data_IF_850042849552
#
_entry.id   IF_850042849552
#
_cell.length_a   1.000
_cell.length_b   1.000
_cell.length_c   1.000
_cell.angle_alpha   90.00
_cell.angle_beta   90.00
_cell.angle_gamma   90.00
#
_symmetry.space_group_name_H-M   'P 1'
#
loop_
_entity.id
_entity.type
_entity.pdbx_description
1 polymer ?
#
# COMPACT_ATOMS: atom_id res chain seq x y z
N UNK A 1 -50.44 -8.04 20.90
CA UNK A 1 -50.00 -9.05 21.08
C UNK A 1 -50.11 -9.62 19.25
N UNK A 2 -48.66 -9.03 18.51
CA UNK A 2 -48.96 -9.42 17.28
C UNK A 2 -47.63 -10.37 16.73
N UNK A 3 -47.85 -11.39 16.21
CA UNK A 3 -46.97 -12.94 15.86
C UNK A 3 -46.59 -12.01 14.72
N UNK A 4 -44.82 -12.15 14.16
CA UNK A 4 -44.32 -11.86 12.92
C UNK A 4 -44.38 -13.39 12.61
N UNK A 5 -44.31 -13.46 11.42
CA UNK A 5 -43.55 -14.96 10.78
C UNK A 5 -42.01 -14.00 9.53
N UNK A 6 -41.01 -14.14 10.77
CA UNK A 6 -39.99 -13.71 9.47
C UNK A 6 -39.11 -14.79 9.29
N UNK A 7 -39.61 -15.50 8.02
CA UNK A 7 -38.72 -16.21 7.59
C UNK A 7 -36.84 -16.24 7.51
N UNK A 8 -36.25 -17.19 8.49
CA UNK A 8 -34.78 -17.34 8.23
C UNK A 8 -34.35 -18.12 7.38
N UNK A 9 -33.91 -17.44 6.05
CA UNK A 9 -33.10 -18.26 4.90
C UNK A 9 -31.85 -18.01 5.38
N UNK A 10 -31.65 -19.29 5.14
CA UNK A 10 -30.72 -20.21 5.46
C UNK A 10 -29.49 -19.60 4.40
N UNK A 11 -27.78 -19.04 4.64
CA UNK A 11 -26.84 -18.82 4.24
C UNK A 11 -26.32 -19.44 3.24
N UNK A 12 -26.51 -21.18 3.09
CA UNK A 12 -25.96 -22.05 1.98
C UNK A 12 -26.48 -22.19 0.98
N UNK A 13 -27.29 -21.69 0.62
CA UNK A 13 -27.89 -21.64 -0.91
C UNK A 13 -27.27 -20.45 -1.84
N UNK A 14 -25.75 -20.15 -2.01
CA UNK A 14 -25.50 -19.22 -2.88
C UNK A 14 -24.75 -19.92 -3.84
N UNK A 15 -24.00 -21.35 -3.92
CA UNK A 15 -23.51 -21.99 -4.32
C UNK A 15 -24.50 -22.94 -5.74
N UNK A 16 -25.36 -22.50 -6.20
CA UNK A 16 -26.54 -23.64 -6.84
C UNK A 16 -26.55 -22.43 -8.05
N UNK A 17 -25.77 -21.63 -8.73
CA UNK A 17 -25.53 -20.86 -9.71
C UNK A 17 -24.66 -20.65 -10.98
N UNK A 18 -23.12 -21.76 -10.31
CA UNK A 18 -21.94 -21.82 -10.92
C UNK A 18 -21.69 -22.77 -11.90
N UNK A 19 -22.96 -24.07 -11.47
CA UNK A 19 -22.65 -25.41 -12.08
C UNK A 19 -23.39 -26.16 -13.08
N UNK A 20 -24.09 -24.54 -13.89
CA UNK A 20 -24.78 -24.61 -15.10
C UNK A 20 -23.53 -24.29 -16.88
N UNK A 21 -22.27 -24.07 -16.24
CA UNK A 21 -21.65 -23.45 -17.08
C UNK A 21 -20.22 -24.35 -17.68
N UNK A 22 -20.75 -25.28 -17.45
CA UNK A 22 -20.25 -26.16 -18.20
C UNK A 22 -19.80 -26.67 -19.33
N UNK A 23 -20.84 -25.99 -19.78
CA UNK A 23 -21.64 -26.40 -21.48
C UNK A 23 -22.13 -25.31 -22.41
N UNK A 24 -21.73 -24.25 -22.01
CA UNK A 24 -21.77 -23.26 -22.91
C UNK A 24 -20.39 -22.66 -23.36
N UNK A 25 -19.66 -22.76 -24.12
CA UNK A 25 -18.50 -22.25 -25.12
C UNK A 25 -19.07 -20.38 -25.20
N UNK A 26 -19.19 -19.96 -24.28
CA UNK A 26 -19.41 -18.52 -24.22
C UNK A 26 -17.53 -17.91 -25.03
N UNK A 27 -17.83 -17.24 -26.27
CA UNK A 27 -16.78 -16.58 -26.62
C UNK A 27 -16.01 -15.51 -25.62
N UNK A 28 -16.53 -15.61 -25.41
CA UNK A 28 -16.28 -13.57 -24.00
C UNK A 28 -15.46 -14.50 -22.87
N UNK A 29 -15.87 -15.48 -22.40
CA UNK A 29 -15.18 -16.25 -21.10
C UNK A 29 -14.08 -16.88 -21.92
N UNK A 30 -14.26 -17.08 -22.83
CA UNK A 30 -13.06 -18.00 -23.79
C UNK A 30 -11.91 -16.56 -23.70
N UNK A 31 -12.44 -15.66 -24.57
CA UNK A 31 -11.28 -14.33 -24.66
C UNK A 31 -10.71 -13.23 -23.52
N UNK A 32 -11.87 -13.80 -22.26
CA UNK A 32 -11.48 -13.27 -21.27
C UNK A 32 -10.24 -13.80 -20.24
N UNK A 33 -10.61 -15.12 -20.73
CA UNK A 33 -9.26 -16.50 -20.26
C UNK A 33 -8.40 -16.34 -20.46
N UNK A 34 -8.22 -16.24 -22.25
CA UNK A 34 -6.66 -16.13 -22.70
C UNK A 34 -6.12 -14.53 -22.27
N UNK A 35 -6.89 -13.99 -22.07
CA UNK A 35 -6.48 -12.27 -22.14
C UNK A 35 -5.72 -12.43 -20.47
N UNK A 36 -6.83 -13.00 -19.62
CA UNK A 36 -6.04 -13.50 -17.84
C UNK A 36 -4.38 -14.52 -18.33
N UNK A 37 -4.69 -15.43 -19.01
CA UNK A 37 -3.67 -16.20 -19.54
C UNK A 37 -2.59 -15.22 -19.66
N UNK A 38 -2.32 -14.35 -20.58
CA UNK A 38 -1.92 -13.64 -21.46
C UNK A 38 -0.62 -12.72 -20.73
N UNK A 39 -1.64 -12.23 -19.66
CA UNK A 39 -1.25 -11.14 -18.70
C UNK A 39 -0.58 -11.91 -17.57
N UNK A 40 -0.79 -12.73 -17.56
CA UNK A 40 0.20 -13.64 -16.07
C UNK A 40 1.14 -14.29 -16.28
N UNK A 41 1.32 -14.78 -17.92
CA UNK A 41 2.34 -14.71 -18.74
C UNK A 41 3.64 -13.74 -18.63
N UNK A 42 3.36 -12.56 -18.98
CA UNK A 42 3.77 -11.69 -19.26
C UNK A 42 4.63 -10.75 -17.62
N UNK A 43 3.57 -10.69 -16.87
CA UNK A 43 4.56 -10.77 -15.62
C UNK A 43 4.90 -11.64 -14.81
N UNK A 44 4.75 -12.96 -14.93
CA UNK A 44 5.00 -13.79 -14.52
C UNK A 44 6.22 -14.88 -14.83
N UNK A 45 6.35 -14.41 -16.76
CA UNK A 45 7.64 -15.09 -17.24
C UNK A 45 6.88 -16.75 -17.36
N UNK A 46 8.01 -17.03 -17.64
CA UNK A 46 8.58 -18.92 -17.80
C UNK A 46 8.59 -19.55 -16.66
N UNK A 47 8.27 -19.03 -15.37
CA UNK A 47 8.10 -19.55 -14.57
C UNK A 47 7.07 -20.36 -13.94
N UNK A 48 6.16 -19.75 -14.97
CA UNK A 48 4.49 -20.48 -14.81
C UNK A 48 4.50 -22.16 -15.55
N UNK A 49 5.76 -22.18 -16.21
CA UNK A 49 6.08 -23.70 -16.99
C UNK A 49 6.97 -24.38 -15.60
N UNK A 50 7.18 -23.82 -15.16
CA UNK A 50 8.17 -24.42 -13.66
C UNK A 50 7.31 -24.57 -12.61
N UNK A 51 6.11 -24.02 -12.41
CA UNK A 51 5.00 -24.15 -11.39
C UNK A 51 5.07 -25.84 -11.47
N UNK A 52 5.19 -26.21 -10.50
CA UNK A 52 3.83 -27.66 -10.39
C UNK A 52 2.91 -27.71 -10.64
N UNK A 53 2.14 -28.95 -10.75
CA UNK A 53 0.82 -29.53 -11.55
C UNK A 53 -0.23 -28.73 -9.96
N UNK A 54 0.12 -28.60 -8.80
CA UNK A 54 -0.56 -27.94 -7.70
C UNK A 54 -0.31 -26.59 -7.65
N UNK A 55 0.79 -25.50 -8.11
CA UNK A 55 0.73 -24.39 -7.93
C UNK A 55 0.13 -23.66 -9.15
N UNK A 56 -0.05 -25.00 -10.41
CA UNK A 56 -0.51 -24.43 -11.49
C UNK A 56 -2.41 -24.42 -11.57
N UNK A 57 -2.93 -25.51 -10.69
CA UNK A 57 -4.34 -25.44 -10.36
C UNK A 57 -4.35 -24.17 -9.09
N UNK A 58 -3.21 -23.38 -8.55
CA UNK A 58 -3.82 -22.35 -7.49
C UNK A 58 -3.75 -21.33 -8.26
N UNK A 59 -2.66 -20.98 -9.19
CA UNK A 59 -2.72 -19.98 -10.46
C UNK A 59 -4.07 -19.76 -11.16
N UNK A 60 -4.36 -21.13 -11.31
CA UNK A 60 -5.97 -21.06 -11.97
C UNK A 60 -7.11 -20.59 -10.90
N UNK A 61 -7.16 -20.88 -9.64
CA UNK A 61 -8.16 -20.36 -9.04
C UNK A 61 -7.46 -18.58 -8.53
N UNK A 62 -6.70 -18.50 -8.53
CA UNK A 62 -5.88 -16.64 -8.40
C UNK A 62 -6.55 -16.13 -9.55
N UNK A 63 -6.38 -16.62 -10.83
CA UNK A 63 -6.83 -16.01 -12.02
C UNK A 63 -8.38 -15.76 -12.59
N UNK A 64 -9.08 -16.60 -11.86
CA UNK A 64 -10.29 -16.37 -11.87
C UNK A 64 -11.15 -15.61 -10.27
N UNK A 65 -10.07 -15.10 -9.73
CA UNK A 65 -10.06 -13.93 -8.53
C UNK A 65 -10.20 -12.46 -8.81
N UNK A 66 -10.79 -12.20 -9.05
CA UNK A 66 -11.26 -10.46 -9.17
C UNK A 66 -10.25 -10.25 -8.42
N UNK A 67 -10.12 -9.60 -7.60
CA UNK A 67 -8.90 -9.09 -6.74
C UNK A 67 -7.50 -9.25 -7.18
N UNK A 68 -7.14 -10.38 -7.19
CA UNK A 68 -5.67 -11.43 -7.27
C UNK A 68 -5.21 -10.36 -9.39
N UNK A 69 -6.87 -10.77 -10.04
CA UNK A 69 -6.20 -10.58 -11.34
C UNK A 69 -6.36 -8.79 -11.62
N UNK A 70 -6.82 -8.09 -10.27
CA UNK A 70 -6.73 -6.61 -10.46
C UNK A 70 -5.49 -6.14 -9.88
N UNK A 71 -4.52 -7.13 -9.06
CA UNK A 71 -3.44 -6.21 -8.39
C UNK A 71 -2.25 -6.86 -9.69
N UNK A 72 -2.61 -8.11 -10.07
CA UNK A 72 -2.02 -8.34 -11.36
C UNK A 72 -1.89 -7.05 -12.66
N UNK A 73 -3.24 -6.74 -12.65
CA UNK A 73 -3.14 -5.56 -13.97
C UNK A 73 -2.62 -4.45 -13.75
N UNK A 74 -2.26 -4.16 -12.32
CA UNK A 74 -1.86 -2.37 -11.59
C UNK A 74 -0.18 -3.21 -12.05
N UNK A 75 -0.14 -4.49 -11.54
CA UNK A 75 1.61 -4.83 -11.32
C UNK A 75 2.33 -4.84 -12.68
N UNK A 76 1.39 -4.98 -14.07
CA UNK A 76 1.71 -5.04 -15.38
C UNK A 76 1.77 -3.25 -16.01
N UNK A 77 0.83 -2.42 -15.30
CA UNK A 77 0.84 -0.91 -15.95
C UNK A 77 2.32 -0.56 -15.08
N UNK A 78 2.94 -0.99 -13.91
CA UNK A 78 3.80 -0.76 -13.03
C UNK A 78 5.61 -0.96 -14.30
N UNK A 79 4.95 -2.77 -14.39
CA UNK A 79 6.33 -2.83 -14.61
C UNK A 79 6.74 -2.68 -16.05
N UNK A 80 8.19 -2.87 -15.99
CA UNK A 80 8.39 -3.01 -17.89
C UNK A 80 8.37 -4.50 -18.45
N UNK A 81 7.38 -4.58 -18.87
CA UNK A 81 7.07 -5.73 -19.83
C UNK A 81 7.54 -5.91 -21.44
N UNK A 82 8.15 -4.76 -21.34
CA UNK A 82 8.67 -5.01 -22.90
C UNK A 82 10.09 -5.65 -22.94
N UNK A 83 10.88 -5.85 -21.92
CA UNK A 83 11.89 -6.68 -21.70
C UNK A 83 11.53 -8.08 -21.16
N UNK A 84 12.44 -9.03 -21.78
CA UNK A 84 12.13 -10.30 -21.10
C UNK A 84 12.49 -10.41 -19.30
N UNK A 85 11.53 -11.37 -18.73
CA UNK A 85 11.72 -11.45 -17.25
C UNK A 85 10.44 -12.12 -16.57
N UNK A 86 11.21 -12.50 -15.48
CA UNK A 86 10.07 -13.15 -14.15
C UNK A 86 10.44 -13.47 -13.29
N UNK A 87 8.87 -13.66 -12.87
CA UNK A 87 8.86 -13.37 -10.92
C UNK A 87 9.45 -14.92 -10.61
N UNK A 88 10.10 -14.96 -9.19
CA UNK A 88 10.49 -16.38 -8.72
C UNK A 88 9.33 -16.77 -8.09
N UNK A 89 8.89 -18.42 -8.42
CA UNK A 89 7.91 -18.93 -8.00
C UNK A 89 7.57 -18.63 -6.33
N UNK A 90 8.16 -18.83 -5.64
CA UNK A 90 8.13 -18.19 -4.35
C UNK A 90 7.81 -16.67 -3.77
N UNK A 91 7.91 -16.06 -4.56
CA UNK A 91 7.25 -14.96 -4.64
C UNK A 91 6.00 -14.73 -5.18
N UNK A 92 5.58 -14.94 -6.27
CA UNK A 92 4.48 -15.10 -7.21
C UNK A 92 3.40 -15.84 -5.42
N UNK A 93 3.90 -17.05 -5.54
CA UNK A 93 2.70 -17.89 -4.26
C UNK A 93 2.51 -17.25 -3.20
N UNK A 94 3.79 -16.33 -2.56
CA UNK A 94 3.30 -15.40 -1.58
C UNK A 94 2.11 -14.57 -1.73
N UNK A 95 2.46 -13.96 -2.82
CA UNK A 95 1.92 -12.81 -3.23
C UNK A 95 0.20 -12.64 -3.45
N UNK A 96 0.17 -13.89 -4.25
CA UNK A 96 -0.95 -13.75 -4.77
C UNK A 96 -2.07 -14.71 -3.69
N UNK A 97 -1.40 -15.21 -2.69
CA UNK A 97 -2.19 -16.09 -1.72
C UNK A 97 -2.90 -14.58 -0.69
N UNK A 98 -2.24 -13.15 -0.79
CA UNK A 98 -2.49 -12.29 -0.04
C UNK A 98 -3.45 -11.53 -0.91
N UNK A 99 -3.10 -11.59 -2.29
CA UNK A 99 -3.73 -10.53 -3.11
C UNK A 99 -5.56 -11.06 -3.31
N UNK A 100 -5.80 -12.13 -3.20
CA UNK A 100 -7.21 -13.22 -3.00
C UNK A 100 -8.29 -11.87 -1.83
N UNK A 101 -7.31 -11.84 -0.98
CA UNK A 101 -7.62 -11.02 -0.29
C UNK A 101 -7.76 -9.42 0.17
N UNK A 102 -7.10 -8.75 -1.27
CA UNK A 102 -6.81 -7.38 -1.56
C UNK A 102 -8.08 -6.29 -1.75
N UNK A 103 -9.38 -6.36 -1.17
CA UNK A 103 -10.51 -5.69 -1.71
C UNK A 103 -9.89 -4.03 -1.28
N UNK A 104 -9.64 -3.65 -0.60
CA UNK A 104 -8.76 -2.52 -0.48
C UNK A 104 -7.83 -1.72 -1.46
N UNK A 105 -7.90 -0.86 -1.85
CA UNK A 105 -6.93 0.09 -2.81
C UNK A 105 -5.77 0.10 -2.74
N UNK A 106 -5.15 0.49 -1.44
CA UNK A 106 -3.99 0.65 -0.80
C UNK A 106 -3.16 -0.56 -0.50
N UNK A 107 -3.76 -1.67 -0.24
CA UNK A 107 -3.85 -3.19 -0.12
C UNK A 107 -2.95 -3.53 -1.44
N UNK A 108 -3.92 -3.20 -2.72
CA UNK A 108 -3.99 -3.77 -4.05
C UNK A 108 -2.63 -3.01 -4.46
N UNK A 109 -2.88 -1.73 -4.79
CA UNK A 109 -1.21 -1.27 -4.83
C UNK A 109 -0.21 -1.45 -4.45
N UNK A 110 0.18 -1.89 -3.31
CA UNK A 110 1.28 -2.21 -2.56
C UNK A 110 1.87 -3.22 -2.88
N UNK A 111 0.88 -4.41 -3.25
CA UNK A 111 0.71 -5.86 -3.53
C UNK A 111 1.26 -6.13 -5.48
N UNK A 112 0.74 -5.20 -5.99
CA UNK A 112 0.80 -4.66 -7.06
C UNK A 112 2.20 -4.43 -7.35
N UNK A 113 2.71 -3.07 -6.62
CA UNK A 113 4.16 -2.46 -7.00
C UNK A 113 4.70 -3.16 -6.16
N UNK A 114 5.15 -4.23 -5.07
CA UNK A 114 5.96 -5.62 -5.25
C UNK A 114 5.90 -6.28 -5.82
N UNK A 115 5.38 -6.50 -6.66
CA UNK A 115 4.69 -7.52 -7.94
C UNK A 115 5.79 -7.01 -9.41
N UNK A 116 5.12 -5.82 -9.50
CA UNK A 116 6.04 -5.51 -10.42
C UNK A 116 7.75 -5.34 -10.75
N UNK A 117 8.09 -4.84 -9.35
CA UNK A 117 9.36 -4.72 -9.18
C UNK A 117 10.28 -6.13 -8.75
N UNK A 118 9.54 -6.98 -8.42
CA UNK A 118 9.85 -8.74 -8.16
C UNK A 118 10.29 -9.16 -9.76
N UNK A 119 9.54 -8.34 -10.93
CA UNK A 119 9.75 -9.12 -11.76
C UNK A 119 11.14 -8.67 -12.09
N UNK A 120 12.44 -9.53 -12.28
CA UNK A 120 13.86 -9.67 -13.16
C UNK A 120 14.21 -10.26 -14.05
N UNK A 121 15.48 -10.05 -15.25
CA UNK A 121 15.63 -10.82 -16.09
C UNK A 121 15.80 -11.97 -16.03
N UNK A 122 16.02 -12.59 -14.12
CA UNK A 122 17.26 -13.95 -13.96
C UNK A 122 16.05 -14.45 -13.41
N UNK A 123 14.90 -14.43 -13.17
CA UNK A 123 13.73 -14.73 -11.92
C UNK A 123 14.25 -14.99 -10.92
N UNK A 124 15.21 -14.80 -9.96
CA UNK A 124 15.86 -15.40 -8.96
C UNK A 124 15.95 -15.01 -8.00
N UNK A 125 15.76 -13.41 -7.76
CA UNK A 125 15.54 -12.53 -6.30
C UNK A 125 14.85 -12.53 -6.19
N UNK A 126 14.43 -12.83 -4.91
CA UNK A 126 13.21 -13.50 -4.36
C UNK A 126 13.25 -12.41 -3.08
N UNK A 127 13.88 -11.39 -3.27
CA UNK A 127 14.03 -10.18 -1.89
C UNK A 127 12.41 -9.71 -1.53
N UNK A 128 11.72 -9.68 -3.13
CA UNK A 128 10.40 -9.32 -2.72
C UNK A 128 9.21 -10.20 -1.69
N UNK A 129 9.77 -11.12 -1.30
CA UNK A 129 9.02 -12.38 -0.28
C UNK A 129 9.34 -11.52 0.81
N UNK A 130 10.30 -10.45 1.14
CA UNK A 130 10.39 -9.66 2.44
C UNK A 130 8.91 -8.52 2.58
N UNK A 131 9.05 -7.90 1.49
CA UNK A 131 8.41 -7.02 1.20
C UNK A 131 6.93 -7.47 1.30
N UNK A 132 6.92 -8.69 0.59
CA UNK A 132 5.25 -9.20 0.33
C UNK A 132 4.81 -9.36 2.24
N UNK A 133 5.58 -9.97 2.81
CA UNK A 133 5.23 -10.54 4.06
C UNK A 133 5.25 -8.90 4.79
N UNK A 134 5.96 -7.74 4.92
CA UNK A 134 5.37 -6.79 5.34
C UNK A 134 4.23 -6.11 5.20
N UNK A 135 3.60 -5.97 3.85
CA UNK A 135 2.46 -5.50 3.47
C UNK A 135 1.13 -6.01 4.16
N UNK A 136 1.51 -7.75 4.08
CA UNK A 136 0.28 -8.56 4.76
C UNK A 136 0.36 -7.98 6.05
N UNK A 137 1.45 -7.88 7.05
CA UNK A 137 0.95 -7.31 8.29
C UNK A 137 0.78 -6.01 9.16
N UNK A 138 0.28 -5.13 7.49
CA UNK A 138 -0.18 -3.79 7.69
C UNK A 138 -1.77 -3.91 7.09
N UNK A 139 -2.67 -3.16 8.14
CA UNK A 139 -3.70 -2.92 8.08
C UNK A 139 -3.88 -1.92 6.65
N UNK A 140 -5.03 -1.58 6.17
CA UNK A 140 -5.04 -1.30 5.06
C UNK A 140 -5.36 0.63 5.52
N UNK A 141 -5.59 0.69 6.95
CA UNK A 141 -5.61 2.01 7.06
C UNK A 141 -3.69 2.54 7.39
N UNK A 142 -2.75 1.18 7.81
CA UNK A 142 -1.34 1.59 7.99
C UNK A 142 -0.77 1.84 6.76
N UNK A 143 -1.07 1.07 5.23
CA UNK A 143 -0.50 1.73 4.19
C UNK A 143 -1.22 2.62 3.55
N UNK A 144 -2.22 2.91 4.33
CA UNK A 144 -3.12 4.34 3.69
C UNK A 144 -2.28 5.75 4.54
N UNK A 145 -1.95 5.47 6.01
CA UNK A 145 -0.96 6.08 6.43
C UNK A 145 0.39 6.32 5.73
N UNK A 146 0.77 5.43 5.94
CA UNK A 146 2.19 5.43 5.38
C UNK A 146 2.45 5.80 3.39
N UNK A 147 0.97 5.92 2.87
CA UNK A 147 1.15 6.05 1.86
C UNK A 147 1.36 7.87 1.82
N UNK A 148 0.28 8.19 3.00
CA UNK A 148 0.20 9.76 3.26
C UNK A 148 1.07 10.56 3.82
N UNK A 149 2.16 9.97 4.52
CA UNK A 149 3.49 10.29 5.23
C UNK A 149 4.56 10.36 4.38
N UNK A 150 4.85 9.60 3.35
CA UNK A 150 5.77 9.05 2.60
C UNK A 150 5.25 10.23 0.84
N UNK A 151 4.44 10.17 0.39
CA UNK A 151 3.62 11.50 -0.35
C UNK A 151 4.05 12.78 0.63
N UNK A 152 3.84 13.17 2.04
CA UNK A 152 3.72 14.59 2.15
C UNK A 152 6.02 14.52 2.28
N UNK A 153 6.52 13.46 2.85
CA UNK A 153 7.87 13.74 2.48
C UNK A 153 8.57 14.21 1.50
N UNK A 154 7.99 13.07 0.25
CA UNK A 154 7.78 13.44 -0.71
C UNK A 154 8.21 14.95 -1.41
N UNK A 155 7.07 15.69 -1.13
CA UNK A 155 6.64 16.84 -1.64
C UNK A 155 7.46 17.69 -0.61
N UNK A 156 8.28 17.40 0.55
CA UNK A 156 8.75 18.48 1.55
C UNK A 156 10.68 17.92 0.86
N UNK A 157 11.02 17.12 -0.10
CA UNK A 157 12.30 16.62 -0.56
C UNK A 157 12.39 17.44 -2.17
N UNK A 158 11.28 17.36 -2.77
CA UNK A 158 11.24 18.31 -4.26
C UNK A 158 11.73 19.38 -4.15
N UNK A 159 13.24 19.67 -5.28
CA UNK A 159 13.88 20.63 -5.24
C UNK A 159 15.08 20.65 -4.20
N UNK A 160 15.22 19.63 -3.68
CA UNK A 160 16.07 19.20 -1.73
C UNK A 160 17.31 18.31 -2.87
N UNK A 161 18.38 18.40 -2.00
CA UNK A 161 19.08 17.41 -2.25
C UNK A 161 19.15 16.09 -1.33
N UNK A 162 19.25 15.44 -2.03
CA UNK A 162 18.45 13.98 -1.48
C UNK A 162 18.99 12.77 -1.31
N UNK A 163 19.98 12.72 -1.41
CA UNK A 163 21.42 11.98 -1.86
C UNK A 163 21.60 11.17 -0.57
N UNK A 164 21.63 12.23 0.29
CA UNK A 164 21.92 11.57 2.04
C UNK A 164 20.22 11.16 2.43
N UNK A 165 19.92 10.37 2.36
CA UNK A 165 17.85 10.62 2.06
C UNK A 165 18.00 10.30 3.89
N UNK A 166 19.27 9.75 4.65
CA UNK A 166 19.16 9.69 5.96
C UNK A 166 19.03 10.71 6.66
N UNK A 167 19.42 12.02 6.42
CA UNK A 167 19.91 13.04 6.87
C UNK A 167 17.80 13.94 7.14
N UNK A 168 17.40 13.63 5.95
CA UNK A 168 15.96 13.55 6.05
C UNK A 168 15.01 12.57 6.67
N UNK A 169 15.32 11.41 6.38
CA UNK A 169 14.78 10.52 7.17
C UNK A 169 14.58 10.63 8.85
N UNK A 170 15.78 11.22 9.53
CA UNK A 170 15.25 11.95 10.74
C UNK A 170 14.74 13.16 11.16
N UNK A 171 14.05 13.88 10.47
CA UNK A 171 13.42 15.03 10.76
C UNK A 171 12.09 14.67 11.04
N UNK A 172 11.39 15.24 11.69
CA UNK A 172 10.01 15.08 12.71
C UNK A 172 8.89 15.80 11.45
N UNK A 173 8.14 15.29 11.17
CA UNK A 173 7.23 15.52 9.96
C UNK A 173 6.32 15.63 11.56
N UNK A 174 4.99 17.32 11.30
CA UNK A 174 4.04 17.55 12.23
C UNK A 174 3.11 17.15 10.83
N UNK A 175 2.28 16.31 11.30
CA UNK A 175 0.25 16.69 10.94
C UNK A 175 -0.43 17.10 11.81
N UNK A 176 -1.39 18.02 11.29
CA UNK A 176 -2.62 18.60 12.33
C UNK A 176 -3.99 17.33 11.87
N UNK A 177 -4.59 16.60 13.01
CA UNK A 177 -5.72 15.89 12.56
C UNK A 177 -6.90 16.77 11.95
N UNK A 178 -6.66 17.92 11.94
CA UNK A 178 -7.59 18.98 11.46
C UNK A 178 -7.22 18.49 9.33
N UNK A 179 -6.09 18.62 9.24
CA UNK A 179 -5.91 18.28 7.83
C UNK A 179 -5.82 16.90 7.41
N UNK A 180 -5.17 15.80 8.51
CA UNK A 180 -5.11 14.38 8.08
C UNK A 180 -6.28 13.87 8.43
N UNK A 181 -7.24 13.90 9.25
CA UNK A 181 -8.04 13.22 9.55
C UNK A 181 -9.72 13.12 8.07
N UNK A 182 -9.87 14.66 7.75
CA UNK A 182 -11.17 14.71 6.61
C UNK A 182 -10.65 14.12 5.51
N UNK A 183 -9.07 14.12 5.06
CA UNK A 183 -8.70 13.56 3.72
C UNK A 183 -8.36 12.20 3.77
N UNK A 184 -7.85 11.64 4.97
CA UNK A 184 -7.53 10.29 5.37
C UNK A 184 -8.82 9.61 6.04
N UNK A 185 -9.88 8.67 5.50
CA UNK A 185 -11.14 8.29 5.21
C UNK A 185 -10.76 7.45 6.37
N UNK A 186 -10.67 7.47 7.88
CA UNK A 186 -10.43 6.49 9.04
C UNK A 186 -11.89 5.97 9.85
N UNK A 187 -12.93 6.28 8.84
CA UNK A 187 -14.10 6.05 9.41
C UNK A 187 -14.94 6.95 10.38
N UNK A 188 -15.75 6.69 11.01
CA UNK A 188 -16.81 7.73 11.89
C UNK A 188 -16.00 8.42 13.13
N UNK A 189 -16.56 9.77 12.95
CA UNK A 189 -16.24 10.50 14.61
C UNK A 189 -15.59 10.13 16.01
N UNK A 190 -16.55 8.76 16.04
CA UNK A 190 -15.98 7.71 17.43
C UNK A 190 -14.71 6.65 17.44
N UNK A 191 -14.47 6.41 16.29
CA UNK A 191 -13.56 5.04 16.26
C UNK A 191 -12.22 5.67 15.41
N UNK A 192 -12.11 6.24 14.37
CA UNK A 192 -11.17 7.36 13.64
C UNK A 192 -9.92 7.67 14.70
N UNK A 193 -9.87 8.17 15.91
CA UNK A 193 -8.41 8.12 16.48
C UNK A 193 -7.97 7.02 17.19
N UNK A 194 -8.57 5.94 16.91
CA UNK A 194 -8.52 4.65 17.62
C UNK A 194 -7.60 3.86 16.67
N UNK A 195 -8.08 4.06 15.29
CA UNK A 195 -7.88 3.89 14.02
C UNK A 195 -6.61 4.29 13.64
N UNK A 196 -6.15 5.40 13.92
CA UNK A 196 -5.30 6.14 13.28
C UNK A 196 -4.29 5.80 14.14
N UNK A 197 -3.74 6.07 15.39
CA UNK A 197 -3.17 5.68 16.29
C UNK A 197 -2.84 4.46 16.42
N UNK A 198 -3.48 3.19 16.51
CA UNK A 198 -2.76 1.65 15.68
C UNK A 198 -2.55 1.50 13.99
N UNK A 199 -2.69 2.33 13.32
CA UNK A 199 -1.79 2.10 12.36
C UNK A 199 -0.44 3.23 12.63
N UNK A 200 -0.48 3.91 13.31
CA UNK A 200 1.01 4.52 13.67
C UNK A 200 1.82 3.62 14.11
N UNK A 201 1.08 3.50 15.32
CA UNK A 201 1.87 2.29 16.14
C UNK A 201 2.65 1.09 15.65
N UNK A 202 1.83 0.56 14.40
CA UNK A 202 1.81 -0.55 13.63
C UNK A 202 2.82 -0.24 12.56
N UNK A 203 3.16 1.49 11.97
CA UNK A 203 4.08 1.00 11.19
C UNK A 203 5.14 1.27 12.40
N UNK A 204 5.79 2.42 13.22
CA UNK A 204 6.40 2.33 14.29
C UNK A 204 7.26 1.25 14.82
N UNK A 205 6.02 0.13 14.59
CA UNK A 205 6.65 -1.25 14.90
C UNK A 205 7.14 -2.03 13.89
N UNK A 206 6.94 -1.80 12.86
CA UNK A 206 7.10 -2.27 11.73
C UNK A 206 8.42 -1.73 10.77
N UNK A 207 9.33 -0.98 11.48
CA UNK A 207 10.35 0.14 11.49
C UNK A 207 10.13 1.01 10.43
N UNK A 208 8.97 1.30 9.90
CA UNK A 208 8.36 2.04 8.67
C UNK A 208 8.04 3.81 8.97
N UNK A 209 8.02 4.12 10.35
CA UNK A 209 7.82 5.29 11.11
C UNK A 209 9.04 5.25 12.37
N UNK A 210 9.40 6.58 13.03
CA UNK A 210 10.27 6.15 14.09
C UNK A 210 9.99 8.13 14.77
N UNK A 211 10.28 8.02 15.84
CA UNK A 211 9.96 9.06 17.06
C UNK A 211 8.92 9.53 16.96
N UNK A 212 7.72 8.60 17.07
CA UNK A 212 6.45 8.93 16.89
C UNK A 212 5.64 9.65 18.41
N UNK A 213 5.07 10.39 17.77
CA UNK A 213 3.81 11.02 19.14
C UNK A 213 3.08 11.35 18.73
N UNK A 214 1.56 11.64 19.52
CA UNK A 214 1.03 12.76 19.44
C UNK A 214 0.19 12.70 20.17
N UNK A 215 -0.68 13.81 20.23
CA UNK A 215 -2.05 14.60 21.14
C UNK A 215 -1.84 16.34 20.75
N UNK A 216 -2.58 17.10 21.73
CA UNK A 216 -2.16 18.60 21.89
C UNK A 216 -1.51 18.91 22.15
N UNK A 217 -1.15 20.20 21.53
CA UNK A 217 0.02 21.66 22.07
C UNK A 217 -0.06 20.75 23.89
N UNK A 218 -0.46 21.43 24.49
CA UNK A 218 -0.69 21.03 26.16
C UNK A 218 -0.40 19.94 26.56
N UNK A 219 -0.61 19.15 26.08
CA UNK A 219 0.43 17.40 26.15
C UNK A 219 1.83 17.25 26.00
N UNK A 220 1.99 17.88 24.41
CA UNK A 220 3.42 17.75 24.29
C UNK A 220 4.33 18.96 24.08
N UNK A 221 4.61 19.27 25.62
CA UNK A 221 5.16 19.73 26.59
C UNK A 221 6.93 19.13 26.75
N UNK A 222 7.31 18.77 26.63
CA UNK A 222 8.76 17.55 27.00
C UNK A 222 9.82 18.31 25.63
N UNK A 223 10.56 17.82 25.61
CA UNK A 223 11.60 18.19 24.42
C UNK A 223 11.63 17.13 23.61
N UNK A 224 11.79 17.24 21.87
CA UNK A 224 11.83 19.26 21.69
C UNK A 224 11.26 19.85 21.54
N UNK A 225 9.53 19.41 21.40
CA UNK A 225 8.76 20.23 21.21
C UNK A 225 8.29 21.59 22.22
N UNK A 226 8.55 21.51 23.26
CA UNK A 226 8.93 23.09 23.95
C UNK A 226 9.58 23.98 23.86
N UNK A 227 10.49 23.82 22.29
CA UNK A 227 11.42 24.34 21.95
C UNK A 227 10.48 25.47 20.99
N UNK A 228 8.87 25.14 20.45
CA UNK A 228 8.07 25.34 19.20
C UNK A 228 7.15 25.78 19.66
N UNK A 229 6.30 26.64 18.78
CA UNK A 229 4.74 26.81 18.92
C UNK A 229 4.21 26.04 17.72
N UNK A 230 3.70 24.79 18.97
CA UNK A 230 3.23 23.82 18.32
C UNK A 230 1.49 24.22 17.17
N UNK A 231 1.08 23.72 16.63
CA UNK A 231 -0.37 24.29 15.83
C UNK A 231 -1.35 23.89 16.89
N UNK A 232 -2.68 25.32 16.91
CA UNK A 232 -2.92 25.22 17.68
C UNK A 232 -4.55 25.81 17.29
N UNK A 233 -5.86 25.71 17.13
CA UNK A 233 -6.61 24.42 17.78
C UNK A 233 -5.86 22.96 17.04
N UNK A 234 -6.33 21.90 17.96
CA UNK A 234 -6.29 20.66 17.82
C UNK A 234 -5.02 19.72 18.21
N UNK A 235 -5.47 18.52 17.85
CA UNK A 235 -4.44 17.20 18.23
C UNK A 235 -3.53 17.08 17.13
N UNK A 236 -2.39 16.80 16.93
CA UNK A 236 -1.50 16.71 15.90
C UNK A 236 -0.50 15.26 15.82
N UNK A 237 -0.01 14.57 14.99
CA UNK A 237 1.03 13.46 14.52
C UNK A 237 2.11 13.85 14.34
N UNK A 238 2.90 13.64 15.23
CA UNK A 238 4.58 14.46 14.80
C UNK A 238 5.34 12.49 14.27
N UNK A 239 5.79 12.57 13.48
CA UNK A 239 6.86 11.27 13.34
C UNK A 239 8.04 11.66 12.73
N UNK A 240 9.42 11.06 12.64
CA UNK A 240 10.21 11.36 11.52
C UNK A 240 9.74 9.89 10.59
N UNK A 241 10.67 9.66 9.24
CA UNK A 241 10.47 8.63 8.63
C UNK A 241 11.63 7.84 8.65
N UNK A 242 11.66 7.08 7.45
CA UNK A 242 12.91 5.88 7.28
C UNK A 242 13.19 5.56 6.58
N UNK A 243 14.12 4.83 6.37
CA UNK A 243 14.94 4.89 4.62
C UNK A 243 13.90 3.49 4.37
N UNK A 244 13.50 2.33 5.10
CA UNK A 244 12.95 1.62 4.88
C UNK A 244 11.37 1.72 4.40
N UNK A 245 10.78 2.90 5.14
CA UNK A 245 9.55 3.30 4.69
C UNK A 245 9.43 3.88 3.03
N UNK A 246 10.71 4.88 2.82
CA UNK A 246 10.79 5.38 1.54
C UNK A 246 10.63 4.16 1.03
N UNK A 247 11.56 2.91 1.01
CA UNK A 247 12.01 2.12 -0.05
C UNK A 247 10.74 1.20 -0.02
N UNK A 248 9.78 0.79 0.73
CA UNK A 248 8.55 0.12 0.56
C UNK A 248 7.70 1.64 0.07
N UNK A 249 7.27 2.85 -0.07
CA UNK A 249 6.46 3.47 -1.13
C UNK A 249 7.04 3.50 -2.57
N UNK A 250 8.63 4.02 -2.53
CA UNK A 250 9.21 3.22 -3.96
C UNK A 250 8.58 1.90 -4.51
N UNK A 251 8.56 0.82 -4.11
CA UNK A 251 8.43 -0.37 -4.17
C UNK A 251 6.34 -0.44 -4.34
N UNK A 252 6.37 0.17 -3.53
CA UNK A 252 4.36 0.52 -4.05
C UNK A 252 3.57 1.26 -5.41
N UNK A 253 5.22 1.87 -6.27
CA UNK A 253 5.17 2.45 -7.22
C UNK A 253 5.43 1.69 -8.19
N UNK A 254 6.26 0.91 -7.74
CA UNK A 254 6.97 0.08 -9.22
C UNK A 254 8.88 0.16 -9.06
N UNK A 255 8.86 1.11 -8.47
CA UNK A 255 10.08 1.66 -8.10
C UNK A 255 11.46 0.92 -7.16
N UNK A 256 11.07 -0.35 -6.83
CA UNK A 256 11.77 -1.12 -6.19
C UNK A 256 13.15 -1.33 -6.27
N UNK A 257 13.46 -1.20 -7.99
CA UNK A 257 14.91 -1.04 -8.14
C UNK A 257 16.15 0.01 -7.37
N UNK A 258 15.07 1.33 -7.32
CA UNK A 258 15.94 2.68 -6.96
C UNK A 258 16.19 2.37 -5.36
N UNK A 259 16.91 3.02 -5.21
CA UNK A 259 17.56 3.78 -3.71
C UNK A 259 16.80 4.23 -3.08
N UNK A 260 16.53 4.47 -1.66
CA UNK A 260 15.62 5.08 -1.08
C UNK A 260 15.21 6.68 -1.02
N UNK A 261 16.77 7.41 -1.84
CA UNK A 261 16.76 8.86 -2.14
C UNK A 261 15.62 8.90 -3.75
N UNK A 262 15.53 8.22 -4.01
CA UNK A 262 14.49 8.19 -5.41
C UNK A 262 13.28 9.07 -4.80
N UNK A 263 13.13 9.06 -3.93
CA UNK A 263 11.72 9.33 -3.73
C UNK A 263 11.90 11.04 -3.60
N UNK A 264 12.57 11.71 -3.42
CA UNK A 264 13.17 12.48 -3.93
C UNK A 264 13.28 13.75 -5.27
N UNK A 265 13.62 12.63 -6.16
CA UNK A 265 14.31 12.87 -7.62
C UNK A 265 12.90 13.23 -8.40
N UNK A 266 12.95 14.44 -9.04
CA UNK A 266 11.67 15.42 -10.11
C UNK A 266 11.47 15.09 -10.73
N UNK A 267 12.50 13.97 -11.69
CA UNK A 267 12.21 13.91 -12.63
C UNK A 267 11.41 12.23 -12.62
N UNK A 268 11.83 11.54 -11.77
CA UNK A 268 10.80 10.57 -11.49
C UNK A 268 8.62 10.89 -11.19
N UNK A 269 8.36 10.71 -11.93
CA UNK A 269 7.16 10.55 -11.84
C UNK A 269 6.34 8.98 -10.73
N UNK A 270 5.89 9.53 -10.27
CA UNK A 270 4.82 8.56 -9.35
C UNK A 270 3.24 9.05 -9.67
N UNK A 271 2.85 8.09 -10.35
CA UNK A 271 1.16 7.74 -11.15
C UNK A 271 0.54 7.43 -10.14
N UNK A 272 -0.69 8.58 -9.92
CA UNK A 272 -2.05 8.48 -9.34
C UNK A 272 -2.17 7.40 -8.78
N UNK A 273 -2.56 6.43 -7.77
CA UNK A 273 -3.33 5.44 -7.50
C UNK A 273 -4.99 5.46 -8.24
N UNK A 274 -5.31 4.54 -8.70
CA UNK A 274 -6.99 4.35 -9.23
C UNK A 274 -7.56 4.27 -7.64
N UNK A 275 -8.42 5.20 -7.98
CA UNK A 275 -9.54 4.86 -6.53
C UNK A 275 -8.94 5.60 -5.09
N UNK A 276 -8.01 5.84 -5.34
CA UNK A 276 -7.04 6.83 -3.51
C UNK A 276 -7.26 8.08 -4.12
N UNK A 277 -8.33 8.66 -3.44
CA UNK A 277 -9.03 10.24 -3.33
C UNK A 277 -7.69 11.41 -3.52
N UNK A 278 -7.39 11.88 -4.60
CA UNK A 278 -6.06 12.58 -4.68
C UNK A 278 -6.39 13.73 -3.24
N UNK A 279 -7.58 13.92 -2.63
CA UNK A 279 -7.20 14.57 -1.47
C UNK A 279 -6.01 13.89 -0.24
N UNK A 280 -5.91 12.39 -0.01
CA UNK A 280 -5.35 11.67 0.44
C UNK A 280 -3.94 12.04 0.33
N UNK A 281 -3.68 12.30 -1.05
CA UNK A 281 -1.92 12.81 -1.44
C UNK A 281 -1.66 14.02 -1.13
N UNK A 282 -2.83 15.25 -0.53
CA UNK A 282 -2.91 16.80 -1.04
C UNK A 282 -2.50 17.19 0.99
N UNK A 283 -2.43 16.04 1.64
CA UNK A 283 -2.31 15.95 3.04
C UNK A 283 -1.27 16.98 3.30
N UNK A 284 -1.17 18.18 4.22
CA UNK A 284 0.02 19.17 4.62
C UNK A 284 0.54 18.48 5.21
N UNK A 285 2.02 18.47 5.68
CA UNK A 285 2.82 18.61 6.61
C UNK A 285 3.93 19.62 6.76
N UNK A 286 4.38 20.29 8.20
CA UNK A 286 5.38 20.81 8.35
C UNK A 286 6.69 20.03 9.08
N UNK A 287 7.82 21.02 8.78
CA UNK A 287 8.57 19.98 9.19
C UNK A 287 9.09 20.74 10.49
N UNK A 288 8.79 19.96 11.70
CA UNK A 288 9.10 20.54 13.42
C UNK A 288 10.19 21.74 13.45
N UNK A 289 11.44 21.72 12.81
CA UNK A 289 11.91 22.83 12.19
C UNK A 289 11.85 23.99 12.16
N UNK A 290 10.65 24.04 10.73
CA UNK A 290 10.40 25.02 10.48
C UNK A 290 9.20 25.64 11.31
N UNK A 291 8.90 25.30 12.38
CA UNK A 291 7.94 25.46 13.57
C UNK A 291 8.75 27.13 14.32
N UNK A 292 7.28 28.08 14.15
CA UNK A 292 7.96 29.46 15.16
C UNK A 292 8.56 28.38 16.47
N UNK A 293 9.48 29.27 17.12
CA UNK A 293 10.29 29.27 17.88
C UNK A 293 8.97 29.73 19.27
N UNK A 294 9.27 28.97 20.50
CA UNK A 294 8.22 29.31 21.87
C UNK A 294 9.14 30.50 22.15
N UNK A 295 8.72 31.86 22.41
CA UNK A 295 9.58 32.31 23.51
C UNK A 295 9.93 32.09 24.71
N UNK A 296 10.88 31.37 24.81
CA UNK A 296 11.76 30.70 25.84
C UNK A 296 11.33 32.14 27.79
#
# INVERSE_FOLDING_TARGET
>A
MRTYPGCMTDPLNVVASLASLGKASDPVAEEAAKAAASLWEKVLGPPSEALGSHLKKRVELWSEDALARRVLERAAQKADTSQPGSVPPRVAAGLFEQAQWADNEFVAEYLSGVLATARTTEGVDDRAVSWTAMVSRLSSDALRLHYVVYTALRKKLMGQDADVISHWTTKQLVFTYLDLVPRVDFGDADVWTGRLIAAAYTLEREGLLTAMTHGGADHLTGLPYRNYQLPVPGDMLITATTVEGCRLYLQAHGLGDRWASAIGDADTAFEHWPGVAPAVASVPATWLEDLPRAAG
#
